data_IF_703378237089
#
_entry.id   IF_703378237089
#
_cell.length_a   1.000
_cell.length_b   1.000
_cell.length_c   1.000
_cell.angle_alpha   90.00
_cell.angle_beta   90.00
_cell.angle_gamma   90.00
#
_symmetry.space_group_name_H-M   'P 1'
#
loop_
_entity.id
_entity.type
_entity.pdbx_description
1 polymer ?
#
# COMPACT_ATOMS: atom_id res chain seq x y z
N UNK A 1 102.06 9.08 -36.99
CA UNK A 1 101.87 7.84 -37.33
C UNK A 1 101.73 6.83 -36.13
N UNK A 2 101.00 5.21 -36.39
CA UNK A 2 100.61 4.79 -35.37
C UNK A 2 100.96 4.85 -33.35
N UNK A 3 99.93 4.39 -33.29
CA UNK A 3 98.69 3.42 -32.88
C UNK A 3 98.64 2.95 -31.43
N UNK A 4 96.91 2.73 -31.39
CA UNK A 4 96.49 1.77 -30.15
C UNK A 4 97.47 1.35 -28.47
N UNK A 5 96.75 1.05 -27.49
CA UNK A 5 94.87 0.72 -27.25
C UNK A 5 95.27 -0.04 -26.07
N UNK A 6 94.18 0.00 -25.42
CA UNK A 6 93.73 -0.62 -23.98
C UNK A 6 94.20 -0.29 -22.71
N UNK A 7 94.04 -0.72 -21.46
CA UNK A 7 92.81 -1.10 -21.03
C UNK A 7 92.86 -0.77 -19.44
N UNK A 8 91.24 -1.19 -18.69
CA UNK A 8 90.03 -1.77 -18.42
C UNK A 8 89.38 -1.12 -17.88
N UNK A 9 88.91 -1.62 -16.32
CA UNK A 9 87.45 -1.27 -15.61
C UNK A 9 88.24 -1.34 -13.58
N UNK A 10 87.42 -1.51 -13.08
CA UNK A 10 85.78 -1.52 -13.46
C UNK A 10 85.44 0.09 -11.53
N UNK A 11 84.35 0.37 -12.10
CA UNK A 11 82.76 0.46 -11.46
C UNK A 11 83.16 1.35 -9.67
N UNK A 12 82.39 2.62 -9.87
CA UNK A 12 81.33 3.35 -9.04
C UNK A 12 79.98 3.53 -9.78
N UNK A 13 79.32 3.73 -8.69
CA UNK A 13 77.79 3.62 -9.00
C UNK A 13 77.63 5.40 -9.11
N UNK A 14 76.97 5.76 -9.78
CA UNK A 14 75.23 6.40 -9.36
C UNK A 14 74.99 7.05 -10.66
N UNK A 15 73.16 7.28 -10.56
CA UNK A 15 72.27 7.84 -11.07
C UNK A 15 72.36 8.05 -12.61
N UNK A 16 71.05 7.07 -13.27
CA UNK A 16 70.43 7.02 -14.56
C UNK A 16 69.32 7.87 -14.27
N UNK A 17 68.72 8.70 -15.26
CA UNK A 17 67.59 9.52 -15.52
C UNK A 17 67.08 8.28 -16.70
N UNK A 18 65.59 7.91 -16.60
CA UNK A 18 65.18 7.49 -17.33
C UNK A 18 63.68 7.88 -17.92
N UNK A 19 63.67 8.71 -19.05
CA UNK A 19 62.83 9.07 -19.98
C UNK A 19 62.00 8.44 -20.74
N UNK A 20 60.80 7.68 -19.69
CA UNK A 20 59.93 6.96 -20.58
C UNK A 20 58.76 7.46 -21.51
N UNK A 21 59.40 7.03 -22.83
CA UNK A 21 57.84 7.16 -23.71
C UNK A 21 57.16 6.50 -23.41
N UNK A 22 56.11 7.32 -22.79
CA UNK A 22 54.88 6.35 -23.01
C UNK A 22 54.14 6.29 -24.50
N UNK A 23 53.85 5.40 -24.95
CA UNK A 23 52.72 5.61 -26.51
C UNK A 23 51.59 5.89 -26.04
N UNK A 24 50.96 6.51 -26.94
CA UNK A 24 50.00 7.35 -27.31
C UNK A 24 48.73 6.27 -27.71
N UNK A 25 48.55 5.04 -27.11
CA UNK A 25 47.52 4.46 -27.43
C UNK A 25 46.15 4.82 -27.82
N UNK A 26 45.15 5.46 -28.69
CA UNK A 26 43.81 5.70 -28.83
C UNK A 26 42.79 4.15 -28.62
N UNK A 27 42.70 4.32 -27.39
CA UNK A 27 42.10 3.44 -26.57
C UNK A 27 40.02 4.21 -27.42
N UNK A 28 39.53 3.82 -28.21
CA UNK A 28 38.63 3.85 -28.37
C UNK A 28 37.38 2.81 -27.68
N UNK A 29 36.92 3.98 -26.40
CA UNK A 29 36.06 3.23 -25.50
C UNK A 29 34.81 3.58 -26.43
N UNK A 30 34.24 2.32 -26.29
CA UNK A 30 32.92 2.93 -26.88
C UNK A 30 31.88 3.47 -26.03
N UNK A 31 31.73 4.33 -25.67
CA UNK A 31 30.70 5.50 -25.06
C UNK A 31 29.94 4.63 -25.14
N UNK A 32 29.30 3.89 -24.22
CA UNK A 32 28.07 3.06 -24.46
C UNK A 32 27.05 3.67 -23.24
N UNK A 33 26.28 4.87 -23.78
CA UNK A 33 25.23 5.72 -23.27
C UNK A 33 23.79 5.16 -23.20
N UNK A 34 24.01 3.68 -22.30
CA UNK A 34 22.68 3.39 -22.15
C UNK A 34 21.94 4.24 -20.94
N UNK A 35 21.34 5.26 -21.68
CA UNK A 35 19.84 5.63 -21.45
C UNK A 35 19.12 4.90 -21.67
N UNK A 36 18.82 3.92 -21.36
CA UNK A 36 17.57 2.65 -21.04
C UNK A 36 17.27 3.81 -20.14
N UNK A 37 16.04 4.43 -20.29
CA UNK A 37 14.79 4.75 -19.63
C UNK A 37 14.36 3.22 -19.18
N UNK A 38 14.58 2.18 -18.16
CA UNK A 38 14.11 1.54 -18.11
C UNK A 38 12.44 1.23 -17.83
N UNK A 39 11.91 0.98 -18.78
CA UNK A 39 10.56 0.99 -19.04
C UNK A 39 9.67 0.22 -18.04
N UNK A 40 8.91 0.69 -16.61
CA UNK A 40 8.53 -0.20 -15.72
C UNK A 40 7.86 -0.87 -16.42
N UNK A 41 7.39 -2.24 -16.05
CA UNK A 41 6.87 -3.31 -16.52
C UNK A 41 5.70 -2.94 -14.91
N UNK A 42 4.10 -2.42 -14.83
CA UNK A 42 3.48 -2.47 -13.82
C UNK A 42 3.49 -3.83 -13.33
N UNK A 43 3.20 -4.98 -14.09
CA UNK A 43 2.48 -6.15 -13.47
C UNK A 43 3.87 -7.02 -13.09
N UNK A 44 4.78 -6.31 -13.24
CA UNK A 44 6.27 -7.38 -12.42
C UNK A 44 6.46 -6.60 -11.31
N UNK A 45 6.48 -5.54 -11.25
CA UNK A 45 6.57 -4.45 -10.29
C UNK A 45 5.56 -4.63 -8.74
N UNK A 46 4.39 -5.23 -9.75
CA UNK A 46 3.35 -5.49 -8.38
C UNK A 46 3.45 -6.65 -8.49
N UNK A 47 3.67 -7.50 -9.06
CA UNK A 47 4.21 -9.38 -8.89
C UNK A 47 5.23 -9.38 -7.66
N UNK A 48 6.54 -8.49 -7.61
CA UNK A 48 7.16 -8.58 -6.51
C UNK A 48 6.74 -8.04 -5.40
N UNK A 49 5.66 -6.96 -5.30
CA UNK A 49 5.01 -6.32 -3.82
C UNK A 49 4.36 -7.71 -3.48
N UNK A 50 3.61 -8.21 -4.17
CA UNK A 50 2.45 -9.59 -3.51
C UNK A 50 3.16 -10.18 -3.04
N UNK A 51 4.68 -10.52 -3.98
CA UNK A 51 5.46 -11.97 -2.95
C UNK A 51 6.71 -11.30 -1.76
N UNK A 52 6.43 -9.90 -2.30
CA UNK A 52 7.08 -9.55 -0.71
C UNK A 52 6.28 -9.48 0.42
N UNK A 53 5.20 -9.04 -0.01
CA UNK A 53 3.80 -8.66 1.37
C UNK A 53 3.36 -10.07 1.96
N UNK A 54 3.93 -11.35 1.35
CA UNK A 54 3.33 -12.75 2.14
C UNK A 54 4.19 -12.78 3.49
N UNK A 55 5.75 -11.51 3.70
CA UNK A 55 6.02 -12.26 4.79
C UNK A 55 6.38 -10.64 5.60
N UNK A 56 5.59 -10.89 6.81
CA UNK A 56 5.50 -10.32 7.70
C UNK A 56 7.28 -9.92 8.46
N UNK A 57 7.80 -8.69 8.52
CA UNK A 57 8.94 -8.65 9.70
C UNK A 57 8.71 -7.68 10.68
N UNK A 58 9.91 -7.63 11.15
CA UNK A 58 10.09 -5.98 12.14
C UNK A 58 10.59 -5.08 11.36
N UNK A 59 11.64 -5.54 10.51
CA UNK A 59 12.48 -4.41 9.19
C UNK A 59 10.97 -3.88 8.63
N UNK A 60 9.55 -4.76 8.97
CA UNK A 60 8.39 -3.37 8.02
C UNK A 60 7.51 -2.84 8.92
N UNK A 61 7.71 -2.91 9.79
CA UNK A 61 6.71 -2.29 11.32
C UNK A 61 7.11 -0.28 10.90
N UNK A 62 6.19 0.06 10.87
CA UNK A 62 6.26 1.62 10.57
C UNK A 62 5.52 1.81 12.21
N UNK A 63 6.35 2.66 12.66
CA UNK A 63 5.82 3.92 13.94
C UNK A 63 5.16 5.25 13.35
N UNK A 64 4.58 5.08 12.52
CA UNK A 64 3.63 6.56 11.98
C UNK A 64 2.42 5.95 11.20
N UNK A 65 1.82 4.91 11.53
CA UNK A 65 0.57 4.34 11.54
C UNK A 65 -0.28 5.48 12.15
N UNK A 66 -1.63 6.02 10.83
CA UNK A 66 -2.46 7.01 11.91
C UNK A 66 -3.49 6.34 12.84
N UNK A 67 -3.22 6.88 14.16
CA UNK A 67 -4.16 6.63 15.58
C UNK A 67 -5.31 7.45 15.66
N UNK A 68 -6.92 6.38 15.11
CA UNK A 68 -7.73 7.04 15.00
C UNK A 68 -8.54 7.35 16.71
N UNK A 69 -7.53 8.75 17.19
CA UNK A 69 -8.13 8.84 18.48
C UNK A 69 -8.58 10.53 18.29
N UNK A 70 -9.57 10.72 19.28
CA UNK A 70 -9.97 12.35 19.21
C UNK A 70 -9.02 13.42 19.70
N UNK A 71 -7.58 12.73 20.44
CA UNK A 71 -6.31 13.55 20.41
C UNK A 71 -5.61 13.94 18.79
N UNK A 72 -5.61 12.86 17.82
CA UNK A 72 -5.16 12.99 16.40
C UNK A 72 -5.96 14.12 15.59
N UNK A 73 -4.97 15.85 15.68
CA UNK A 73 -5.73 16.51 14.86
C UNK A 73 -5.44 16.86 13.34
N UNK A 74 -4.98 15.20 12.97
CA UNK A 74 -4.61 15.37 11.43
C UNK A 74 -5.97 14.85 10.61
N UNK A 75 -7.16 14.11 11.66
CA UNK A 75 -8.14 13.61 11.46
C UNK A 75 -9.25 14.84 10.83
N UNK A 76 -10.05 14.18 9.75
CA UNK A 76 -11.41 14.73 9.64
C UNK A 76 -12.50 14.09 10.82
N UNK A 77 -13.03 14.77 11.10
CA UNK A 77 -14.39 14.09 12.10
C UNK A 77 -15.96 14.78 11.49
N UNK A 78 -16.82 14.01 12.24
CA UNK A 78 -18.34 14.69 11.68
C UNK A 78 -18.85 15.79 12.57
N UNK A 79 -19.01 17.01 11.91
CA UNK A 79 -19.33 18.44 11.98
C UNK A 79 -18.16 18.98 13.19
N UNK A 80 -16.85 18.47 12.67
CA UNK A 80 -15.81 18.89 13.27
C UNK A 80 -15.88 18.31 15.04
N UNK A 81 -16.60 17.61 15.57
CA UNK A 81 -16.36 17.17 16.87
C UNK A 81 -15.27 15.84 16.98
N UNK A 82 -14.29 16.25 17.66
CA UNK A 82 -13.69 14.88 18.05
C UNK A 82 -14.12 13.58 18.73
N UNK A 83 -14.08 12.42 17.70
CA UNK A 83 -14.30 11.28 18.47
C UNK A 83 -16.11 11.12 18.05
N UNK A 84 -16.69 11.61 16.93
CA UNK A 84 -17.53 11.53 16.28
C UNK A 84 -17.31 10.41 15.23
N UNK A 85 -18.16 10.78 13.81
CA UNK A 85 -17.50 9.78 13.03
C UNK A 85 -16.34 10.52 12.07
N UNK A 86 -15.27 9.19 11.80
CA UNK A 86 -14.50 9.66 11.19
C UNK A 86 -14.51 9.66 9.68
N UNK A 87 -14.07 11.03 9.02
CA UNK A 87 -13.62 10.70 7.56
C UNK A 87 -12.56 9.96 6.85
N UNK A 88 -13.17 8.82 6.50
CA UNK A 88 -12.90 7.70 5.43
C UNK A 88 -12.83 7.72 4.28
N UNK A 89 -12.13 7.34 3.41
CA UNK A 89 -11.58 7.09 1.84
C UNK A 89 -11.25 5.56 1.60
N UNK A 90 -12.38 5.31 0.06
CA UNK A 90 -12.18 4.24 -0.21
C UNK A 90 -12.13 4.39 -1.76
N UNK A 91 -11.87 3.70 -2.62
CA UNK A 91 -11.21 3.97 -4.25
C UNK A 91 -12.25 2.57 -4.73
N UNK A 92 -12.72 3.27 -5.74
CA UNK A 92 -13.73 2.59 -6.63
C UNK A 92 -13.42 2.49 -7.96
N UNK A 93 -13.15 1.43 -9.06
CA UNK A 93 -12.57 0.83 -10.31
C UNK A 93 -13.45 0.83 -11.39
N UNK A 94 -15.14 1.14 -10.75
CA UNK A 94 -16.33 0.65 -11.59
C UNK A 94 -16.98 1.69 -11.68
N UNK A 95 -17.32 2.95 -12.79
CA UNK A 95 -17.98 3.66 -12.92
C UNK A 95 -19.35 3.30 -12.50
N UNK A 96 -20.38 2.63 -13.02
CA UNK A 96 -21.84 2.47 -12.66
C UNK A 96 -21.64 2.36 -10.92
N UNK A 97 -20.95 1.72 -10.21
CA UNK A 97 -20.77 2.03 -8.56
C UNK A 97 -20.67 3.53 -8.26
N UNK A 98 -19.68 4.19 -8.72
CA UNK A 98 -19.66 5.89 -8.74
C UNK A 98 -20.82 6.67 -9.25
N UNK A 99 -21.59 5.77 -10.31
CA UNK A 99 -22.81 6.71 -10.61
C UNK A 99 -23.99 6.40 -10.01
N UNK A 100 -23.73 5.02 -9.09
CA UNK A 100 -24.92 4.42 -8.47
C UNK A 100 -25.09 5.20 -7.19
N UNK A 101 -24.00 6.04 -6.39
CA UNK A 101 -24.40 7.53 -5.49
C UNK A 101 -24.55 8.29 -5.74
N UNK A 102 -24.38 9.24 -7.04
CA UNK A 102 -24.77 10.32 -7.63
C UNK A 102 -26.21 10.53 -8.14
N UNK A 103 -26.43 9.23 -8.28
CA UNK A 103 -27.80 9.24 -9.83
C UNK A 103 -29.04 9.57 -8.66
N UNK A 104 -29.78 10.63 -8.57
CA UNK A 104 -31.08 10.68 -7.80
C UNK A 104 -32.09 9.68 -8.01
N UNK A 105 -32.25 9.10 -8.34
CA UNK A 105 -33.33 8.06 -9.19
C UNK A 105 -33.39 6.78 -8.25
N UNK A 106 -31.78 6.21 -8.02
CA UNK A 106 -31.48 4.83 -7.90
C UNK A 106 -31.76 4.86 -6.32
N UNK A 107 -31.91 3.41 -5.73
CA UNK A 107 -32.02 2.85 -4.35
C UNK A 107 -30.69 2.74 -4.01
N UNK A 108 -30.45 2.92 -2.59
CA UNK A 108 -29.25 2.60 -1.73
C UNK A 108 -28.73 4.30 -1.10
N UNK A 109 -27.22 4.19 -0.46
CA UNK A 109 -26.52 4.56 0.02
C UNK A 109 -26.71 6.37 -1.38
N UNK A 110 -26.60 7.34 -0.92
CA UNK A 110 -26.34 8.61 -2.06
C UNK A 110 -25.57 9.50 -1.16
N UNK A 111 -24.61 10.13 -2.34
CA UNK A 111 -24.18 11.37 -1.02
C UNK A 111 -24.56 12.59 -0.76
N UNK A 112 -24.26 13.24 0.34
CA UNK A 112 -25.00 14.44 1.39
C UNK A 112 -26.15 13.35 2.31
N UNK A 113 -26.38 12.48 1.75
CA UNK A 113 -26.96 11.17 2.83
C UNK A 113 -26.60 10.50 3.77
N UNK A 114 -27.19 10.09 4.74
CA UNK A 114 -27.36 9.25 5.92
C UNK A 114 -27.52 7.61 5.20
N UNK A 115 -26.86 6.76 5.13
CA UNK A 115 -26.74 5.45 4.76
C UNK A 115 -26.76 4.42 5.64
N UNK A 116 -28.21 4.19 6.78
CA UNK A 116 -28.12 3.56 8.17
C UNK A 116 -27.91 2.01 7.80
N UNK A 117 -27.57 1.54 6.43
CA UNK A 117 -27.65 -0.05 6.69
C UNK A 117 -26.37 -0.26 5.28
N UNK A 118 -24.70 0.64 5.36
CA UNK A 118 -24.02 0.00 4.77
C UNK A 118 -23.49 -1.48 4.65
N UNK A 119 -23.56 -1.89 3.98
CA UNK A 119 -23.29 -3.59 3.95
C UNK A 119 -21.94 -3.92 3.25
N UNK A 120 -21.10 -3.13 2.89
CA UNK A 120 -19.89 -3.42 2.41
C UNK A 120 -18.37 -3.43 3.45
N UNK A 121 -17.90 -4.70 3.07
CA UNK A 121 -16.35 -4.25 4.12
C UNK A 121 -15.31 -3.73 3.49
N UNK A 122 -15.61 -2.27 3.62
CA UNK A 122 -14.79 -1.59 2.11
C UNK A 122 -13.01 -1.38 3.29
N UNK A 123 -12.44 -1.52 1.94
CA UNK A 123 -10.99 -1.33 2.65
C UNK A 123 -10.70 0.31 1.86
N UNK A 124 -10.43 1.28 3.38
CA UNK A 124 -10.24 2.46 3.77
C UNK A 124 -9.12 3.23 3.80
N UNK A 125 -8.78 4.47 3.46
CA UNK A 125 -7.51 4.91 4.41
C UNK A 125 -8.23 6.13 5.02
N UNK A 126 -7.35 7.44 6.18
CA UNK A 126 -8.62 8.13 6.46
C UNK A 126 -8.15 9.40 5.72
N UNK A 127 -9.24 10.69 6.33
CA UNK A 127 -8.77 11.71 4.96
C UNK A 127 -8.56 12.36 5.81
N UNK A 128 -7.00 13.19 5.68
CA UNK A 128 -6.44 13.16 4.01
C UNK A 128 -5.68 12.33 3.63
N UNK A 129 -5.12 11.50 3.98
CA UNK A 129 -3.57 11.03 3.59
C UNK A 129 -3.61 10.70 2.64
N UNK A 130 -4.66 10.14 1.53
CA UNK A 130 -4.17 10.31 0.23
C UNK A 130 -3.92 11.00 -0.61
N UNK A 131 -4.54 12.14 -0.05
CA UNK A 131 -4.45 13.60 -1.04
C UNK A 131 -2.83 14.18 -0.35
N UNK A 132 -2.15 13.84 1.12
CA UNK A 132 -1.42 14.20 1.52
C UNK A 132 0.00 13.59 0.79
N UNK A 133 0.09 12.38 0.32
CA UNK A 133 1.03 11.15 -0.02
C UNK A 133 1.01 11.59 -1.76
N UNK A 134 0.05 12.06 -2.49
CA UNK A 134 0.24 11.77 -3.93
C UNK A 134 -0.13 13.51 -4.45
N UNK A 135 -0.22 14.55 -3.45
CA UNK A 135 -0.31 16.08 -4.08
C UNK A 135 -1.78 16.15 -4.66
N UNK A 136 -1.09 17.24 -5.73
CA UNK A 136 -2.50 17.26 -7.03
C UNK A 136 -1.99 17.05 -8.60
N UNK A 137 -2.97 16.79 -8.72
CA UNK A 137 -3.09 15.35 -10.18
C UNK A 137 -2.08 14.50 -10.40
N UNK A 138 -2.17 13.72 -9.14
CA UNK A 138 -1.30 11.85 -9.73
C UNK A 138 -2.14 11.41 -10.88
N UNK A 139 -0.64 10.27 -12.01
CA UNK A 139 -1.19 9.59 -12.72
C UNK A 139 -1.90 8.35 -12.20
N UNK A 140 -3.18 7.76 -13.06
CA UNK A 140 -3.50 6.57 -12.14
C UNK A 140 -2.69 5.80 -11.75
N UNK A 141 -2.00 5.24 -12.37
CA UNK A 141 -0.77 4.50 -11.63
C UNK A 141 0.00 4.64 -10.61
N UNK A 142 -0.30 6.05 -10.48
CA UNK A 142 0.36 6.23 -8.52
C UNK A 142 -0.66 6.25 -7.78
N UNK A 143 -2.19 6.55 -7.77
CA UNK A 143 -2.76 6.29 -7.29
C UNK A 143 -3.17 4.99 -6.60
N UNK A 144 -3.31 4.23 -7.80
CA UNK A 144 -3.35 2.53 -7.75
C UNK A 144 -2.05 1.95 -6.63
N UNK A 145 -0.85 2.23 -7.67
CA UNK A 145 0.45 2.15 -6.33
C UNK A 145 0.60 2.33 -4.99
N UNK A 146 -0.23 3.52 -4.42
CA UNK A 146 -0.06 4.21 -3.35
C UNK A 146 -1.38 3.76 -2.24
N UNK A 147 -2.17 2.85 -3.44
CA UNK A 147 -3.41 1.48 -2.49
C UNK A 147 -3.03 0.43 -2.43
N UNK A 148 -2.36 0.10 -2.70
CA UNK A 148 -1.61 -1.41 -3.31
C UNK A 148 -2.58 -2.26 -3.90
N UNK A 149 -2.93 -1.61 -5.27
CA UNK A 149 -3.96 -2.30 -5.83
C UNK A 149 -3.46 -2.46 -6.96
N UNK A 150 -4.21 -4.23 -7.70
CA UNK A 150 -3.45 -4.64 -8.97
C UNK A 150 -3.56 -3.44 -9.97
N UNK A 151 -2.45 -3.21 -11.06
CA UNK A 151 -2.14 -2.68 -12.02
C UNK A 151 -3.43 -2.32 -12.76
N UNK A 152 -4.11 -0.82 -13.24
CA UNK A 152 -5.30 -0.66 -13.50
C UNK A 152 -5.11 -1.04 -15.08
N UNK A 153 -6.60 -2.11 -15.47
CA UNK A 153 -6.81 -2.57 -17.20
C UNK A 153 -6.54 -1.45 -18.01
N UNK A 154 -6.73 -1.53 -18.87
CA UNK A 154 -6.70 -0.57 -20.09
C UNK A 154 -8.03 0.34 -20.58
N UNK A 155 -8.99 -0.38 -19.78
CA UNK A 155 -10.16 0.68 -19.88
C UNK A 155 -10.65 1.38 -18.29
N UNK A 156 -9.40 1.43 -17.35
CA UNK A 156 -9.75 2.59 -16.44
C UNK A 156 -8.87 3.80 -16.74
N UNK A 157 -9.74 4.91 -16.14
CA UNK A 157 -9.14 6.32 -16.33
C UNK A 157 -9.26 6.96 -14.86
N UNK A 158 -8.74 8.36 -14.94
CA UNK A 158 -8.82 9.03 -13.82
C UNK A 158 -10.63 9.51 -13.63
N UNK A 159 -11.27 9.64 -15.13
CA UNK A 159 -12.48 9.78 -15.24
C UNK A 159 -13.30 8.84 -15.19
N UNK A 160 -13.40 7.66 -15.00
CA UNK A 160 -14.35 6.33 -14.97
C UNK A 160 -14.07 5.47 -13.72
N UNK A 161 -13.09 6.15 -12.53
CA UNK A 161 -13.25 5.45 -11.31
C UNK A 161 -13.57 6.92 -10.59
N UNK A 162 -13.36 6.18 -9.06
CA UNK A 162 -14.09 7.66 -8.57
C UNK A 162 -13.11 7.36 -7.02
N UNK A 163 -12.87 7.83 -6.20
CA UNK A 163 -13.35 8.32 -4.92
C UNK A 163 -14.19 8.64 -3.93
N UNK A 164 -15.01 7.60 -2.96
CA UNK A 164 -15.87 7.76 -1.95
C UNK A 164 -15.34 7.66 -0.97
N UNK A 165 -15.71 9.21 -0.40
CA UNK A 165 -15.82 9.86 0.98
C UNK A 165 -17.01 9.49 1.90
N UNK A 166 -16.46 8.72 3.13
CA UNK A 166 -17.55 8.40 3.81
C UNK A 166 -17.50 8.41 5.60
N UNK A 167 -18.31 9.13 6.52
CA UNK A 167 -17.89 9.57 7.44
C UNK A 167 -18.48 8.17 8.60
N UNK A 168 -17.35 7.76 9.00
CA UNK A 168 -18.00 6.13 9.64
C UNK A 168 -17.46 6.37 11.32
N UNK A 169 -18.43 5.25 12.08
CA UNK A 169 -17.78 5.14 13.40
C UNK A 169 -16.76 4.67 14.01
N UNK A 170 -15.77 5.30 14.58
CA UNK A 170 -14.88 4.67 15.15
C UNK A 170 -14.92 2.74 15.43
N UNK A 171 -15.86 2.93 15.99
CA UNK A 171 -16.25 1.31 16.95
C UNK A 171 -16.79 0.40 15.16
N UNK A 172 -17.05 0.69 14.08
CA UNK A 172 -17.04 0.23 12.88
C UNK A 172 -15.85 -0.47 12.34
N UNK A 173 -14.61 0.65 12.41
CA UNK A 173 -13.39 0.15 11.44
C UNK A 173 -12.60 -0.85 12.44
N UNK A 174 -11.83 -1.43 11.81
CA UNK A 174 -10.89 -2.03 12.56
C UNK A 174 -9.36 -2.47 11.53
N UNK A 175 -8.39 -2.08 12.04
CA UNK A 175 -7.03 -2.49 11.44
C UNK A 175 -6.81 -3.65 10.74
N UNK A 176 -6.46 -4.04 9.85
CA UNK A 176 -5.97 -5.67 9.21
C UNK A 176 -4.76 -5.79 9.82
N UNK A 177 -4.41 -6.29 10.70
CA UNK A 177 -3.13 -6.66 11.37
C UNK A 177 -3.50 -7.72 12.41
N UNK A 178 -2.41 -8.20 12.88
CA UNK A 178 -2.32 -8.84 14.25
C UNK A 178 -3.31 -8.14 15.32
N UNK A 179 -3.47 -6.82 15.37
CA UNK A 179 -3.50 -5.95 16.63
C UNK A 179 -4.77 -5.26 15.37
N UNK A 180 -6.26 -5.77 15.98
CA UNK A 180 -7.12 -5.00 15.21
C UNK A 180 -7.21 -3.63 15.54
N UNK A 181 -6.59 -2.73 16.78
CA UNK A 181 -6.42 -1.86 17.56
C UNK A 181 -6.62 -0.57 16.45
N UNK A 182 -7.25 0.59 16.16
CA UNK A 182 -7.37 1.54 15.27
C UNK A 182 -6.41 2.55 15.90
N UNK A 183 -6.41 2.74 17.21
CA UNK A 183 -5.74 3.82 18.29
C UNK A 183 -3.95 3.54 17.77
N UNK A 184 -3.59 2.96 17.38
CA UNK A 184 -2.31 2.60 17.61
C UNK A 184 -0.90 2.92 16.39
N UNK A 185 0.38 3.16 16.61
CA UNK A 185 0.87 3.88 15.62
C UNK A 185 1.64 2.69 14.94
N UNK A 186 2.07 1.66 15.63
CA UNK A 186 2.15 0.13 15.03
C UNK A 186 1.44 -0.36 14.74
N UNK A 187 2.18 -1.84 14.09
CA UNK A 187 1.52 -3.52 13.93
C UNK A 187 2.07 -4.33 15.09
N UNK A 188 1.91 -5.38 15.58
CA UNK A 188 2.78 -6.24 16.15
C UNK A 188 2.70 -7.22 14.98
N UNK A 189 3.91 -8.87 14.81
CA UNK A 189 3.70 -9.36 14.25
C UNK A 189 3.15 -10.58 14.33
N UNK A 190 2.26 -10.63 15.74
CA UNK A 190 1.70 -11.49 16.37
C UNK A 190 0.40 -11.53 16.79
N UNK A 191 -0.90 -12.06 17.04
CA UNK A 191 -1.97 -11.44 17.98
C UNK A 191 -1.22 -11.48 19.33
N UNK A 192 -1.93 -10.60 20.06
CA UNK A 192 -1.92 -10.03 21.46
C UNK A 192 -1.75 -11.33 22.04
N UNK A 193 -0.71 -11.39 23.17
CA UNK A 193 -1.07 -12.49 24.13
C UNK A 193 -1.83 -12.34 25.73
N UNK A 194 -1.79 -10.90 25.51
CA UNK A 194 -2.34 -10.27 27.14
C UNK A 194 -3.83 -10.40 27.25
N UNK A 195 -4.03 -10.33 28.44
CA UNK A 195 -5.83 -10.98 28.97
C UNK A 195 -6.54 -9.83 28.54
N UNK A 196 -5.79 -8.91 28.51
CA UNK A 196 -6.73 -6.89 27.93
C UNK A 196 -7.09 -6.77 26.42
N UNK A 197 -6.09 -6.99 26.07
CA UNK A 197 -6.31 -6.92 23.98
C UNK A 197 -7.49 -8.29 23.69
N UNK A 198 -8.12 -8.53 24.17
CA UNK A 198 -8.96 -9.73 23.26
C UNK A 198 -10.04 -9.18 22.15
N UNK A 199 -9.82 -10.11 21.28
CA UNK A 199 -11.10 -10.34 20.08
C UNK A 199 -12.37 -10.25 20.68
N UNK A 200 -12.87 -9.31 20.33
CA UNK A 200 -14.95 -9.65 20.56
C UNK A 200 -15.05 -10.52 19.33
N UNK A 201 -15.13 -11.88 19.66
CA UNK A 201 -15.32 -12.94 19.20
C UNK A 201 -17.04 -12.86 18.56
N UNK A 202 -17.57 -11.99 19.08
CA UNK A 202 -19.07 -11.70 18.91
C UNK A 202 -19.25 -10.71 18.41
N UNK A 203 -18.41 -10.45 17.52
CA UNK A 203 -18.08 -8.73 16.41
C UNK A 203 -17.48 -9.57 14.79
N UNK A 204 -18.63 -10.61 14.53
CA UNK A 204 -17.69 -11.42 13.25
C UNK A 204 -17.29 -10.41 11.79
N UNK A 205 -16.35 -10.61 11.42
CA UNK A 205 -16.14 -9.98 9.94
C UNK A 205 -16.40 -11.20 9.06
N UNK A 206 -17.15 -10.35 7.97
CA UNK A 206 -17.20 -11.46 6.75
C UNK A 206 -15.80 -11.38 6.06
N UNK A 207 -15.39 -13.13 5.98
CA UNK A 207 -14.40 -13.18 5.17
C UNK A 207 -15.07 -13.46 3.40
N UNK A 208 -14.06 -12.80 2.71
CA UNK A 208 -14.56 -12.84 1.47
C UNK A 208 -13.46 -13.99 1.05
N UNK A 209 -12.51 -14.70 1.35
CA UNK A 209 -11.45 -15.56 1.01
C UNK A 209 -12.32 -17.27 0.78
N UNK A 210 -11.50 -18.01 0.04
CA UNK A 210 -12.06 -19.50 -0.19
C UNK A 210 -12.34 -19.58 1.43
N UNK A 211 -13.81 -21.19 1.10
CA UNK A 211 -14.03 -21.85 2.48
C UNK A 211 -12.64 -22.43 2.55
N UNK A 212 -12.25 -22.69 3.49
CA UNK A 212 -10.87 -23.60 4.47
C UNK A 212 -11.16 -23.99 6.21
N UNK A 213 -12.20 -25.09 6.11
CA UNK A 213 -12.49 -25.61 7.61
C UNK A 213 -11.61 -25.55 8.51
N UNK A 214 -9.88 -25.60 8.25
CA UNK A 214 -8.61 -25.62 9.48
C UNK A 214 -8.70 -24.12 9.86
N UNK A 215 -9.13 -22.86 8.76
CA UNK A 215 -9.07 -21.63 9.40
C UNK A 215 -10.64 -21.17 9.59
N UNK A 216 -11.51 -21.37 9.01
CA UNK A 216 -12.71 -20.87 8.71
C UNK A 216 -13.75 -22.55 9.40
N UNK A 217 -13.85 -22.64 10.39
CA UNK A 217 -14.47 -23.58 10.72
C UNK A 217 -15.93 -23.88 10.18
N UNK A 218 -17.13 -22.84 10.51
CA UNK A 218 -18.39 -22.69 9.83
C UNK A 218 -18.57 -22.90 8.11
N UNK A 219 -17.91 -22.96 7.37
CA UNK A 219 -17.18 -22.67 6.31
C UNK A 219 -18.26 -23.77 5.22
N UNK A 220 -19.42 -23.60 4.28
CA UNK A 220 -19.61 -24.66 3.81
C UNK A 220 -19.21 -25.41 2.05
N UNK A 221 -19.06 -24.13 1.95
CA UNK A 221 -18.26 -24.46 0.20
C UNK A 221 -18.24 -22.52 -0.20
N UNK A 222 -17.27 -22.52 -1.03
CA UNK A 222 -17.26 -20.99 -1.99
C UNK A 222 -16.44 -20.26 -0.96
N UNK A 223 -16.70 -19.49 0.13
CA UNK A 223 -16.11 -18.35 0.58
C UNK A 223 -16.23 -18.85 2.70
N UNK A 224 -15.77 -18.36 2.62
CA UNK A 224 -15.77 -18.61 4.78
C UNK A 224 -16.59 -17.82 4.93
N UNK A 225 -17.19 -16.78 4.67
CA UNK A 225 -18.15 -15.90 5.23
C UNK A 225 -17.97 -15.19 6.43
N UNK A 226 -18.97 -14.89 7.14
CA UNK A 226 -18.54 -14.77 8.41
C UNK A 226 -18.65 -15.31 9.68
N UNK A 227 -17.24 -15.24 10.40
CA UNK A 227 -16.20 -15.73 11.37
C UNK A 227 -15.46 -14.65 12.39
N UNK A 228 -15.26 -15.16 13.20
CA UNK A 228 -14.24 -14.28 14.36
C UNK A 228 -12.85 -13.70 13.51
N UNK A 229 -12.39 -12.36 14.20
CA UNK A 229 -11.38 -11.55 13.61
C UNK A 229 -10.44 -12.16 13.30
N UNK A 230 -9.78 -13.58 14.35
CA UNK A 230 -8.65 -14.10 14.44
C UNK A 230 -8.27 -15.09 12.79
N UNK A 231 -9.71 -15.58 12.83
CA UNK A 231 -10.11 -16.86 11.87
C UNK A 231 -9.90 -16.27 10.76
N UNK A 232 -10.45 -14.97 10.26
CA UNK A 232 -10.65 -13.93 9.03
C UNK A 232 -9.28 -13.60 8.80
N UNK A 233 -8.31 -12.81 9.30
CA UNK A 233 -7.17 -12.58 9.20
C UNK A 233 -6.10 -14.14 8.98
N UNK A 234 -6.74 -15.02 9.76
CA UNK A 234 -5.41 -16.16 9.37
C UNK A 234 -5.95 -16.85 8.48
N UNK A 235 -7.26 -16.79 7.90
CA UNK A 235 -7.76 -17.14 6.40
C UNK A 235 -7.49 -16.49 5.12
N UNK A 236 -7.60 -14.91 5.57
CA UNK A 236 -7.02 -14.10 4.77
C UNK A 236 -5.28 -14.15 4.23
N UNK A 237 -4.68 -14.36 5.34
CA UNK A 237 -2.68 -14.65 5.42
C UNK A 237 -2.47 -15.35 4.63
N UNK A 238 -3.40 -16.70 4.35
CA UNK A 238 -3.12 -18.07 4.34
C UNK A 238 -4.18 -18.29 2.62
N UNK A 239 -4.49 -17.06 2.07
CA UNK A 239 -5.27 -17.30 0.95
C UNK A 239 -5.20 -15.92 -0.69
N UNK A 240 -4.93 -14.69 0.37
CA UNK A 240 -5.05 -13.24 -0.37
C UNK A 240 -4.29 -13.35 -1.51
N UNK A 241 -2.58 -13.81 -1.11
CA UNK A 241 -1.57 -14.22 -2.33
C UNK A 241 -1.79 -14.91 -3.25
N UNK A 242 -2.26 -15.94 -3.23
CA UNK A 242 -2.26 -16.81 -4.29
C UNK A 242 -3.84 -16.91 -5.35
N UNK A 243 -4.63 -15.63 -4.76
CA UNK A 243 -5.86 -15.85 -5.64
C UNK A 243 -6.19 -15.55 -7.15
N UNK A 244 -6.55 -15.59 -8.15
CA UNK A 244 -6.63 -15.00 -9.28
C UNK A 244 -6.57 -13.61 -9.90
N UNK A 245 -6.69 -12.80 -8.74
CA UNK A 245 -6.18 -11.52 -8.57
C UNK A 245 -5.88 -11.72 -6.90
N UNK A 246 -4.52 -11.49 -6.73
CA UNK A 246 -3.72 -11.28 -5.59
C UNK A 246 -3.61 -10.05 -5.13
N UNK A 247 -3.49 -9.86 -3.65
CA UNK A 247 -3.17 -8.32 -3.33
C UNK A 247 -1.63 -8.22 -2.71
N UNK A 248 -0.92 -7.28 -1.93
CA UNK A 248 0.28 -7.20 -1.46
C UNK A 248 0.02 -6.88 -0.27
N UNK A 249 -1.07 -7.18 0.32
CA UNK A 249 -1.68 -6.91 1.65
C UNK A 249 -0.47 -7.61 2.44
N UNK A 250 -0.33 -6.18 3.21
CA UNK A 250 0.72 -6.60 4.40
C UNK A 250 0.72 -7.24 5.68
N UNK A 251 -0.34 -7.31 6.35
CA UNK A 251 -1.09 -7.41 7.26
C UNK A 251 -0.17 -6.88 8.55
N UNK A 252 0.33 -5.65 8.20
CA UNK A 252 0.83 -4.65 9.03
C UNK A 252 0.04 -3.01 9.62
N UNK A 253 -1.10 -3.33 8.84
CA UNK A 253 -1.91 -1.76 8.66
C UNK A 253 -1.53 -1.04 8.05
N UNK A 254 -0.88 -1.29 6.50
CA UNK A 254 -0.51 -0.16 6.32
C UNK A 254 -0.56 -0.55 4.68
N UNK A 255 -1.31 0.03 3.21
CA UNK A 255 -1.01 -0.22 2.38
C UNK A 255 -0.08 -0.42 1.79
N UNK A 256 0.80 -1.72 1.04
CA UNK A 256 1.66 -1.78 0.44
C UNK A 256 1.68 -0.70 -1.06
N UNK A 257 2.38 0.14 -0.37
CA UNK A 257 2.89 1.43 -1.85
C UNK A 257 3.85 0.93 -3.04
N UNK A 258 3.63 -0.21 -3.67
CA UNK A 258 4.37 -0.07 -5.07
C UNK A 258 5.00 0.82 -5.95
N UNK A 259 4.70 1.72 -5.40
CA UNK A 259 5.73 3.00 -6.08
C UNK A 259 6.74 3.65 -5.34
N UNK A 260 6.23 3.42 -4.13
CA UNK A 260 7.22 4.14 -3.34
C UNK A 260 8.95 3.30 -3.61
N UNK A 261 9.90 4.37 -4.10
CA UNK A 261 11.37 3.74 -3.67
C UNK A 261 11.57 3.16 -3.04
N UNK A 262 11.40 3.19 -1.63
CA UNK A 262 11.71 3.45 -0.39
C UNK A 262 11.23 2.13 0.37
N UNK A 263 12.17 0.76 0.62
CA UNK A 263 11.76 0.21 1.63
C UNK A 263 11.41 0.45 2.80
N UNK A 264 10.74 0.10 3.50
CA UNK A 264 10.08 -1.16 3.33
C UNK A 264 8.48 -1.09 2.61
N UNK A 265 8.20 0.05 1.69
CA UNK A 265 7.27 0.34 0.66
C UNK A 265 6.07 0.76 1.34
N UNK A 266 6.14 1.34 2.48
CA UNK A 266 5.04 2.21 3.32
C UNK A 266 4.07 3.06 2.40
N UNK A 267 2.72 2.77 2.22
CA UNK A 267 2.12 3.36 1.59
C UNK A 267 1.47 3.98 2.85
N UNK A 268 0.42 4.19 2.51
CA UNK A 268 -0.96 4.78 3.51
C UNK A 268 -1.66 4.03 5.17
N UNK A 269 -2.57 5.02 5.59
CA UNK A 269 -2.62 3.80 6.66
C UNK A 269 -4.43 2.77 6.39
N UNK A 270 -4.23 2.07 6.63
CA UNK A 270 -5.16 0.82 6.43
C UNK A 270 -6.26 0.51 7.42
N UNK A 271 -7.34 0.74 6.92
CA UNK A 271 -8.55 0.05 7.63
C UNK A 271 -9.35 -0.45 6.60
N UNK A 272 -10.50 -1.00 7.89
CA UNK A 272 -11.37 -2.09 6.83
C UNK A 272 -13.41 -1.81 7.63
N UNK A 273 -13.59 -1.44 6.87
CA UNK A 273 -15.45 -1.25 7.79
C UNK A 273 -15.73 -2.52 8.12
N UNK A 274 -16.39 -2.46 9.03
CA UNK A 274 -17.00 -4.03 9.44
C UNK A 274 -18.49 -3.71 9.80
N UNK A 275 -19.09 -3.91 8.54
CA UNK A 275 -20.99 -3.85 8.35
C UNK A 275 -21.98 -5.06 9.09
N UNK A 276 -20.88 -5.93 10.00
CA UNK A 276 -21.14 -7.08 10.52
C UNK A 276 -22.38 -7.52 9.25
N UNK A 277 -23.40 -7.97 9.96
CA UNK A 277 -24.70 -8.92 9.34
C UNK A 277 -25.94 -7.66 8.65
N UNK A 278 -26.01 -6.74 9.35
CA UNK A 278 -26.92 -6.14 9.33
C UNK A 278 -26.50 -4.63 8.33
N UNK A 279 -25.54 -4.19 8.34
CA UNK A 279 -24.73 -2.96 8.25
C UNK A 279 -24.50 -2.14 9.34
N UNK A 280 -23.76 -1.08 8.74
CA UNK A 280 -23.33 0.06 9.35
C UNK A 280 -24.20 1.43 9.59
N UNK A 281 -24.03 2.38 10.12
CA UNK A 281 -24.95 4.02 9.89
C UNK A 281 -23.67 4.60 9.06
N UNK A 282 -23.65 4.82 7.85
CA UNK A 282 -22.60 5.83 7.65
C UNK A 282 -22.78 7.02 6.67
N UNK A 283 -22.55 8.18 6.83
CA UNK A 283 -22.84 9.29 5.98
C UNK A 283 -22.39 9.19 4.76
N UNK A 284 -22.70 9.01 3.63
CA UNK A 284 -22.31 9.70 2.38
C UNK A 284 -21.26 10.90 2.18
N UNK A 285 -20.02 11.31 2.80
CA UNK A 285 -19.47 12.82 2.03
C UNK A 285 -19.60 13.24 0.78
N UNK A 286 -18.58 12.45 0.24
CA UNK A 286 -18.55 13.07 -1.47
C UNK A 286 -18.58 11.60 -2.32
N UNK A 287 -18.62 11.45 -3.45
CA UNK A 287 -18.24 10.68 -4.55
C UNK A 287 -17.10 11.93 -4.96
N UNK A 288 -16.07 12.07 -5.45
CA UNK A 288 -15.26 12.46 -6.80
C UNK A 288 -14.77 11.59 -8.03
N UNK A 289 -14.92 11.69 -9.06
CA UNK A 289 -13.59 11.09 -10.08
C UNK A 289 -12.40 11.33 -9.56
N UNK A 290 -11.80 10.36 -10.00
CA UNK A 290 -9.75 10.11 -9.08
C UNK A 290 -9.28 11.82 -9.66
N UNK A 291 -9.75 11.96 -10.97
CA UNK A 291 -9.05 13.33 -11.36
C UNK A 291 -9.45 14.16 -10.59
N UNK A 292 -11.03 14.39 -10.47
CA UNK A 292 -11.35 15.85 -9.69
C UNK A 292 -11.21 15.81 -8.05
N UNK A 293 -10.71 14.50 -7.72
CA UNK A 293 -10.31 14.14 -5.83
C UNK A 293 -8.94 14.95 -5.51
N UNK A 294 -8.08 15.26 -6.42
CA UNK A 294 -6.87 15.87 -6.08
C UNK A 294 -6.62 17.19 -7.03
N UNK A 295 -7.82 17.48 -7.32
CA UNK A 295 -7.67 19.23 -7.88
C UNK A 295 -9.00 20.01 -6.62
N UNK A 296 -9.40 19.17 -5.45
CA UNK A 296 -10.35 19.87 -4.72
C UNK A 296 -9.98 19.39 -3.06
#
# INVERSE_FOLDING_TARGET
MKSTRHDRTPNAVSLFFLLFFISFFLVNLPGCSRTSSAQTDPQADYSAAVNDARTMSAAKITKNLTAITAGNTNLKWENDVPGSRVLVATYINYQPACEGYTSPDGTGCKVGQECKNYGYSSWVTVVPELKNLLGTAPALLRVIQALGLPPPSNTQTLDNTCILELYVSPGDLFRPSPDPEITDQEAELSFPLDGFRKFDDTRLVWSEMPCDTSRCPSCQSGKCGFTTYKNWFDNRKAHVYDLSTPYPWTALGYTYDWGNPTAPHIGLSEFVINPGSGGVPVFIKSVNWTRDYFTN
#
